data_IF_473938181549
#
_entry.id   IF_473938181549
#
_cell.length_a   1.000
_cell.length_b   1.000
_cell.length_c   1.000
_cell.angle_alpha   90.00
_cell.angle_beta   90.00
_cell.angle_gamma   90.00
#
_symmetry.space_group_name_H-M   'P 1'
#
loop_
_entity.id
_entity.type
_entity.pdbx_description
1 polymer ?
#
# COMPACT_ATOMS: atom_id res chain seq x y z
N UNK A 1 19.97 27.00 45.11
CA UNK A 1 20.74 27.16 46.26
C UNK A 1 22.02 26.03 46.36
N UNK A 2 22.96 25.91 46.25
CA UNK A 2 23.83 24.61 46.28
C UNK A 2 23.48 23.02 46.98
N UNK A 3 24.20 22.24 46.61
CA UNK A 3 25.94 21.54 45.73
C UNK A 3 25.95 20.23 46.17
N UNK A 4 26.55 19.69 45.30
CA UNK A 4 27.35 18.17 45.32
C UNK A 4 27.19 17.56 44.18
N UNK A 5 28.34 17.70 43.45
CA UNK A 5 29.40 17.81 43.19
C UNK A 5 30.60 16.04 43.57
N UNK A 6 31.06 15.69 42.56
CA UNK A 6 32.08 14.83 42.91
C UNK A 6 32.63 13.84 41.52
N UNK A 7 33.10 13.85 40.78
CA UNK A 7 34.53 14.15 40.91
C UNK A 7 35.37 13.55 39.20
N UNK A 8 35.81 14.27 38.62
CA UNK A 8 36.97 13.64 37.60
C UNK A 8 38.03 13.00 37.64
N UNK A 9 38.52 11.94 37.23
CA UNK A 9 39.77 12.13 37.46
C UNK A 9 40.59 10.70 36.21
N UNK A 10 41.06 12.02 35.05
CA UNK A 10 41.57 10.99 34.05
C UNK A 10 43.14 10.14 34.13
N UNK A 11 44.00 9.38 33.59
CA UNK A 11 45.04 9.16 33.43
C UNK A 11 45.42 7.31 33.04
N UNK A 12 46.51 6.86 32.28
CA UNK A 12 47.34 7.37 31.26
C UNK A 12 47.70 6.24 30.45
N UNK A 13 48.20 6.44 29.17
CA UNK A 13 49.13 5.61 28.22
C UNK A 13 50.26 4.55 29.00
N UNK A 14 50.28 3.13 28.32
CA UNK A 14 51.88 2.68 28.35
C UNK A 14 51.48 1.57 27.49
N UNK A 15 52.98 2.01 26.40
CA UNK A 15 53.13 1.01 25.41
C UNK A 15 54.43 0.47 25.81
N UNK A 16 54.78 -0.79 25.47
CA UNK A 16 56.23 -1.80 25.48
C UNK A 16 56.49 -2.49 23.94
N UNK A 17 57.84 -2.06 23.85
CA UNK A 17 58.43 -2.86 22.66
C UNK A 17 59.25 -4.24 23.11
N UNK A 18 59.49 -5.00 21.80
CA UNK A 18 60.62 -5.40 21.72
C UNK A 18 60.15 -6.64 20.14
N UNK A 19 61.12 -6.52 19.49
CA UNK A 19 63.02 -6.71 18.75
C UNK A 19 62.82 -8.19 18.32
N UNK A 20 63.08 -8.36 16.73
CA UNK A 20 64.38 -9.18 16.53
C UNK A 20 64.61 -10.50 16.67
N UNK A 21 64.22 -11.33 15.62
CA UNK A 21 64.82 -11.43 14.27
C UNK A 21 65.09 -12.77 13.26
N UNK A 22 65.54 -13.54 12.38
CA UNK A 22 65.41 -14.17 11.65
C UNK A 22 65.83 -15.35 11.67
N UNK A 23 65.53 -16.42 10.51
CA UNK A 23 65.80 -17.32 9.29
C UNK A 23 65.67 -19.21 9.83
N UNK A 24 65.18 -19.73 9.15
CA UNK A 24 65.79 -21.21 8.82
C UNK A 24 65.33 -21.95 7.65
N UNK A 25 65.81 -22.45 6.62
CA UNK A 25 65.27 -23.18 5.53
C UNK A 25 65.34 -24.30 5.56
N UNK A 26 64.36 -25.22 5.40
CA UNK A 26 64.47 -26.83 5.30
C UNK A 26 63.59 -26.92 4.49
N UNK A 27 63.94 -28.16 3.33
CA UNK A 27 63.05 -28.93 2.63
C UNK A 27 63.95 -30.13 2.77
N UNK A 28 63.47 -31.54 2.78
CA UNK A 28 62.62 -32.01 1.47
C UNK A 28 61.18 -32.77 1.84
N UNK A 29 60.33 -33.49 1.30
CA UNK A 29 60.46 -34.27 0.10
C UNK A 29 59.38 -35.01 -0.43
N UNK A 30 59.19 -35.53 -1.51
CA UNK A 30 58.61 -36.19 -2.38
C UNK A 30 58.52 -37.87 -1.70
N UNK A 31 56.73 -37.73 -2.44
CA UNK A 31 55.82 -38.93 -2.18
C UNK A 31 54.55 -38.52 -2.05
N UNK A 32 53.60 -38.73 -2.36
CA UNK A 32 53.07 -39.18 -3.85
C UNK A 32 51.74 -38.51 -4.13
N UNK A 33 51.63 -39.11 -6.09
CA UNK A 33 50.58 -38.25 -6.64
C UNK A 33 48.92 -39.20 -6.58
N UNK A 34 47.83 -39.03 -6.48
CA UNK A 34 47.31 -39.07 -6.78
C UNK A 34 45.63 -38.65 -6.59
N UNK A 35 45.13 -37.64 -7.60
CA UNK A 35 43.78 -37.15 -8.08
C UNK A 35 43.88 -35.71 -8.85
N UNK A 36 43.97 -36.56 -9.71
CA UNK A 36 43.77 -35.30 -10.86
C UNK A 36 42.33 -35.46 -11.50
N UNK A 37 40.76 -35.10 -11.36
CA UNK A 37 40.10 -34.68 -12.19
C UNK A 37 39.55 -33.12 -12.49
N UNK A 38 39.70 -32.66 -13.63
CA UNK A 38 40.01 -31.26 -13.67
C UNK A 38 38.53 -30.72 -13.45
N UNK A 39 38.40 -29.75 -12.34
CA UNK A 39 37.32 -29.08 -12.74
C UNK A 39 37.95 -28.09 -13.30
N UNK A 40 36.29 -28.46 -14.61
CA UNK A 40 36.10 -27.46 -15.49
C UNK A 40 34.98 -25.76 -15.00
N UNK A 41 35.94 -25.02 -14.14
CA UNK A 41 35.35 -23.81 -14.18
C UNK A 41 34.98 -23.68 -15.46
N UNK A 42 33.88 -23.35 -15.82
CA UNK A 42 33.89 -22.38 -16.74
C UNK A 42 33.92 -21.04 -16.36
N UNK A 43 34.47 -20.03 -16.85
CA UNK A 43 34.72 -18.46 -16.25
C UNK A 43 33.59 -17.66 -16.99
N UNK A 44 32.30 -17.47 -16.23
CA UNK A 44 31.43 -16.43 -17.03
C UNK A 44 32.11 -15.42 -17.29
N UNK A 45 32.42 -14.93 -19.28
CA UNK A 45 32.75 -14.18 -19.64
C UNK A 45 31.79 -12.65 -18.82
N UNK A 46 32.33 -11.88 -18.74
CA UNK A 46 31.59 -10.61 -18.32
C UNK A 46 31.44 -10.27 -19.70
N UNK A 47 30.07 -10.53 -19.98
CA UNK A 47 29.80 -9.77 -21.59
C UNK A 47 28.56 -8.47 -20.82
N UNK A 48 29.05 -7.59 -21.12
CA UNK A 48 27.86 -6.36 -20.80
C UNK A 48 28.90 -4.69 -20.39
N UNK A 49 29.82 -4.74 -20.14
CA UNK A 49 30.83 -3.36 -19.78
C UNK A 49 30.67 -2.25 -20.42
N UNK A 50 30.12 -2.16 -21.70
CA UNK A 50 30.65 -1.21 -22.89
C UNK A 50 29.09 -0.70 -23.32
N UNK A 51 28.15 -1.61 -24.00
CA UNK A 51 26.75 -1.46 -24.55
C UNK A 51 25.89 -0.39 -23.93
N UNK A 52 25.98 -0.65 -22.82
CA UNK A 52 25.16 -0.20 -21.65
C UNK A 52 25.25 0.77 -20.92
N UNK A 53 26.24 1.12 -20.90
CA UNK A 53 26.46 2.80 -20.29
C UNK A 53 26.15 3.95 -21.76
N UNK A 54 25.41 3.94 -23.37
CA UNK A 54 25.53 4.39 -23.74
C UNK A 54 23.73 4.57 -23.95
N UNK A 55 23.04 3.85 -22.91
CA UNK A 55 21.73 3.65 -23.33
C UNK A 55 21.16 4.89 -22.18
N UNK A 56 19.39 5.49 -22.54
CA UNK A 56 19.30 6.32 -21.71
C UNK A 56 19.01 6.14 -20.12
N UNK A 57 18.56 6.75 -19.46
CA UNK A 57 19.15 6.30 -18.13
C UNK A 57 17.18 5.21 -17.79
N UNK A 58 16.49 5.26 -18.22
CA UNK A 58 15.49 4.61 -17.99
C UNK A 58 15.49 3.25 -19.04
N UNK A 59 16.39 3.30 -19.20
CA UNK A 59 16.56 2.12 -20.06
C UNK A 59 17.98 0.97 -19.25
N UNK A 60 18.38 1.68 -18.77
CA UNK A 60 19.81 1.14 -18.48
C UNK A 60 19.36 -0.01 -17.04
N UNK A 61 20.06 -1.19 -17.42
CA UNK A 61 19.58 -2.25 -16.64
C UNK A 61 19.98 -1.89 -14.89
N UNK A 62 19.47 -2.44 -13.87
CA UNK A 62 20.53 -1.56 -12.51
C UNK A 62 21.50 -2.79 -12.51
N UNK A 63 22.54 -2.29 -11.76
CA UNK A 63 23.86 -2.81 -11.60
C UNK A 63 23.35 -4.37 -10.53
N UNK A 64 23.41 -5.73 -10.87
CA UNK A 64 22.81 -6.74 -10.27
C UNK A 64 23.54 -7.09 -9.06
N UNK A 65 24.80 -7.00 -9.59
CA UNK A 65 26.10 -7.54 -8.56
C UNK A 65 25.98 -9.15 -8.94
N UNK A 66 26.45 -9.98 -7.64
CA UNK A 66 26.57 -11.56 -7.86
C UNK A 66 25.80 -11.92 -6.72
N UNK A 67 25.00 -12.31 -6.53
CA UNK A 67 24.14 -12.91 -5.51
C UNK A 67 24.64 -14.69 -5.06
N UNK A 68 24.66 -14.63 -3.51
CA UNK A 68 24.96 -15.90 -3.23
C UNK A 68 23.21 -16.86 -3.43
N UNK A 69 23.32 -17.94 -4.12
CA UNK A 69 22.39 -18.83 -4.20
C UNK A 69 22.39 -19.92 -2.96
N UNK A 70 23.54 -20.27 -2.75
CA UNK A 70 23.87 -21.17 -1.36
C UNK A 70 24.94 -21.16 -0.73
N UNK A 71 24.97 -20.65 0.71
CA UNK A 71 26.07 -20.95 1.70
C UNK A 71 26.45 -21.55 1.71
N UNK A 72 27.89 -22.04 2.18
CA UNK A 72 28.96 -23.00 2.19
C UNK A 72 28.71 -24.03 3.33
N UNK A 73 28.01 -23.56 4.20
CA UNK A 73 27.30 -24.77 4.84
C UNK A 73 26.06 -25.45 4.02
N UNK A 74 25.95 -25.65 3.02
CA UNK A 74 24.63 -25.69 2.11
C UNK A 74 23.55 -25.26 2.12
N UNK A 75 23.04 -24.71 3.14
CA UNK A 75 21.85 -23.87 3.03
C UNK A 75 21.39 -22.65 2.01
N UNK A 76 20.10 -23.17 1.29
CA UNK A 76 19.67 -22.21 0.43
C UNK A 76 19.61 -20.65 1.17
N UNK A 77 19.90 -19.74 0.39
CA UNK A 77 18.94 -18.52 0.44
C UNK A 77 17.74 -18.15 -0.27
N UNK A 78 17.38 -16.71 0.21
CA UNK A 78 15.78 -16.69 -0.07
C UNK A 78 15.46 -16.70 -1.50
N UNK A 79 16.98 -15.93 -2.15
CA UNK A 79 17.02 -15.86 -3.72
C UNK A 79 16.63 -17.03 -4.42
N UNK A 80 17.41 -18.23 -4.04
CA UNK A 80 17.06 -19.87 -4.36
C UNK A 80 15.99 -20.46 -3.98
N UNK A 81 15.50 -20.04 -3.05
CA UNK A 81 13.49 -20.27 -2.72
C UNK A 81 12.90 -19.50 -3.60
N UNK A 82 12.89 -18.27 -3.89
CA UNK A 82 11.94 -17.45 -3.99
C UNK A 82 12.16 -17.50 -5.98
N UNK A 83 13.44 -18.08 -6.57
CA UNK A 83 13.31 -18.77 -7.63
C UNK A 83 12.66 -20.02 -7.97
N UNK A 84 13.07 -21.47 -6.74
CA UNK A 84 12.34 -22.33 -7.03
C UNK A 84 11.03 -21.84 -6.98
N UNK A 85 10.15 -21.23 -6.19
CA UNK A 85 8.50 -20.80 -6.32
C UNK A 85 7.82 -20.52 -7.01
N UNK A 86 8.75 -19.53 -8.03
CA UNK A 86 8.84 -18.95 -8.98
C UNK A 86 8.23 -20.30 -10.21
N UNK A 87 8.88 -21.16 -9.94
CA UNK A 87 9.25 -22.47 -10.94
C UNK A 87 7.70 -23.59 -10.16
N UNK A 88 7.51 -23.44 -9.55
CA UNK A 88 6.61 -23.81 -8.62
C UNK A 88 5.33 -23.63 -8.95
N UNK A 89 5.02 -22.47 -8.84
CA UNK A 89 3.59 -21.76 -8.77
C UNK A 89 3.22 -21.72 -10.19
N UNK A 90 4.30 -21.66 -11.35
CA UNK A 90 4.24 -21.76 -12.76
C UNK A 90 3.53 -23.11 -13.05
N UNK A 91 4.57 -23.87 -12.64
CA UNK A 91 3.68 -25.62 -12.77
C UNK A 91 2.38 -25.59 -11.84
N UNK A 92 2.34 -25.03 -11.26
CA UNK A 92 0.64 -25.02 -10.50
C UNK A 92 -0.16 -24.34 -11.00
N UNK A 93 -0.16 -23.55 -11.32
CA UNK A 93 -1.35 -22.01 -11.99
C UNK A 93 -1.17 -21.75 -13.26
N UNK A 94 -0.13 -22.29 -13.86
CA UNK A 94 -0.17 -21.89 -15.12
C UNK A 94 -0.16 -20.38 -15.82
N UNK A 95 0.00 -19.50 -14.37
CA UNK A 95 -0.24 -18.06 -14.34
C UNK A 95 0.20 -17.23 -15.79
N UNK A 96 -0.59 -16.06 -16.14
CA UNK A 96 -0.55 -14.97 -17.52
C UNK A 96 0.43 -14.30 -16.27
N UNK A 97 0.07 -13.45 -14.95
CA UNK A 97 0.84 -12.75 -14.63
C UNK A 97 1.10 -13.37 -13.04
N UNK A 98 1.95 -12.99 -12.38
CA UNK A 98 2.41 -12.83 -11.12
C UNK A 98 3.18 -11.83 -10.29
N UNK A 99 2.23 -11.04 -9.29
CA UNK A 99 2.63 -9.51 -8.62
C UNK A 99 3.29 -10.23 -7.40
N UNK A 100 4.23 -9.47 -7.17
CA UNK A 100 5.07 -9.71 -5.83
C UNK A 100 4.66 -8.14 -5.42
N UNK A 101 4.02 -8.28 -4.13
CA UNK A 101 3.66 -7.18 -3.18
C UNK A 101 4.54 -7.07 -1.83
N UNK A 102 5.88 -6.23 -2.41
CA UNK A 102 6.70 -6.13 -1.84
C UNK A 102 7.42 -5.19 -1.04
N UNK A 103 8.12 -3.84 0.08
CA UNK A 103 8.53 -2.81 0.19
C UNK A 103 9.55 -2.65 -1.34
N UNK A 104 9.76 -1.32 -1.57
CA UNK A 104 10.98 -1.30 -2.36
C UNK A 104 12.15 -1.40 -1.66
N UNK A 105 12.67 -1.73 -0.50
CA UNK A 105 14.05 -1.90 0.16
C UNK A 105 14.37 -3.25 -0.66
N UNK A 106 13.45 -4.31 -1.24
CA UNK A 106 13.86 -5.36 -1.69
C UNK A 106 14.03 -5.58 -3.51
N UNK A 107 13.54 -4.29 -3.85
CA UNK A 107 13.70 -4.00 -5.72
C UNK A 107 15.06 -4.85 -6.32
N UNK A 108 16.01 -4.30 -5.73
CA UNK A 108 17.13 -5.69 -6.16
C UNK A 108 17.04 -6.59 -5.86
N UNK A 109 16.71 -7.40 -5.10
CA UNK A 109 16.59 -9.13 -4.71
C UNK A 109 15.02 -8.97 -5.71
N UNK A 110 14.03 -8.79 -6.05
CA UNK A 110 13.35 -8.88 -7.46
C UNK A 110 13.63 -8.93 -8.53
N UNK A 111 14.66 -7.86 -9.12
CA UNK A 111 15.51 -7.47 -10.08
C UNK A 111 16.32 -9.06 -10.03
N UNK A 112 17.26 -9.63 -9.52
CA UNK A 112 17.71 -10.37 -9.39
C UNK A 112 17.03 -12.08 -9.64
N UNK A 113 16.09 -11.96 -8.79
CA UNK A 113 15.34 -13.28 -9.43
C UNK A 113 14.55 -13.04 -10.61
N UNK A 114 13.75 -12.39 -11.11
CA UNK A 114 13.71 -12.30 -12.74
C UNK A 114 14.72 -12.18 -13.54
N UNK A 115 15.90 -11.87 -13.37
CA UNK A 115 17.43 -11.93 -14.22
C UNK A 115 17.59 -13.60 -14.25
N UNK A 116 17.65 -14.04 -13.36
CA UNK A 116 18.40 -15.22 -12.84
C UNK A 116 16.88 -16.22 -13.41
N UNK A 117 15.74 -16.11 -13.97
CA UNK A 117 14.89 -16.97 -14.37
C UNK A 117 15.02 -16.45 -16.15
N UNK A 118 15.48 -15.51 -16.47
CA UNK A 118 15.87 -15.01 -18.03
C UNK A 118 17.40 -16.12 -18.04
N UNK A 119 18.25 -15.73 -17.62
CA UNK A 119 19.56 -16.82 -17.34
C UNK A 119 19.70 -18.23 -17.41
N UNK A 120 18.50 -18.40 -16.60
CA UNK A 120 18.16 -20.08 -16.95
C UNK A 120 17.24 -20.52 -18.26
N UNK A 121 16.89 -19.41 -19.21
CA UNK A 121 15.93 -19.86 -20.19
C UNK A 121 14.93 -20.12 -20.27
N UNK A 122 14.31 -19.07 -19.19
CA UNK A 122 12.54 -19.27 -19.02
C UNK A 122 12.36 -17.01 -18.78
N UNK A 123 12.80 -16.81 -19.93
CA UNK A 123 12.57 -15.53 -19.88
C UNK A 123 10.97 -15.10 -20.45
N UNK A 124 10.45 -15.68 -20.73
CA UNK A 124 8.48 -16.08 -21.27
C UNK A 124 8.03 -16.12 -19.35
N UNK A 125 8.62 -16.69 -18.62
CA UNK A 125 8.37 -16.70 -16.91
C UNK A 125 8.63 -15.30 -16.66
N UNK A 126 10.04 -15.06 -16.62
CA UNK A 126 10.47 -13.75 -16.52
C UNK A 126 9.37 -12.58 -16.21
N UNK A 127 9.57 -12.36 -18.01
CA UNK A 127 8.49 -11.86 -18.52
C UNK A 127 7.12 -11.81 -17.71
N UNK A 128 6.44 -12.72 -17.06
CA UNK A 128 5.42 -12.60 -16.22
C UNK A 128 5.09 -12.02 -14.78
N UNK A 129 6.71 -11.63 -14.26
CA UNK A 129 7.02 -11.24 -12.89
C UNK A 129 6.52 -10.09 -13.08
N UNK A 130 6.12 -9.47 -12.18
CA UNK A 130 5.71 -7.98 -11.71
C UNK A 130 5.85 -8.08 -10.38
N UNK A 131 6.70 -6.65 -9.94
CA UNK A 131 7.08 -6.04 -8.27
C UNK A 131 6.59 -5.11 -8.32
N UNK A 132 5.62 -5.28 -7.55
CA UNK A 132 4.98 -3.83 -7.28
C UNK A 132 5.50 -3.08 -5.69
N UNK A 133 6.07 -2.49 -5.76
CA UNK A 133 6.75 -1.66 -4.42
C UNK A 133 5.96 -0.97 -4.00
N UNK A 134 6.45 -0.79 -2.23
CA UNK A 134 5.58 -0.01 -1.31
C UNK A 134 6.74 0.57 -0.38
N UNK A 135 6.48 2.15 0.16
CA UNK A 135 7.01 2.78 0.54
C UNK A 135 7.00 2.08 2.12
N UNK A 136 7.80 2.80 3.19
CA UNK A 136 7.94 2.61 4.54
C UNK A 136 6.95 3.28 5.26
N UNK A 137 6.03 2.73 6.26
CA UNK A 137 4.98 3.01 7.11
C UNK A 137 6.28 3.68 8.28
N UNK A 138 5.67 5.09 8.90
CA UNK A 138 6.42 5.43 9.45
C UNK A 138 5.09 6.68 10.74
N UNK A 139 5.44 7.24 11.76
CA UNK A 139 4.68 8.20 12.55
C UNK A 139 4.37 7.89 13.66
N UNK A 140 4.26 6.73 14.13
CA UNK A 140 3.98 5.70 15.26
C UNK A 140 4.98 5.08 15.78
N UNK A 141 4.95 6.10 17.34
CA UNK A 141 5.92 5.02 18.31
C UNK A 141 5.68 3.94 18.97
N UNK A 142 6.49 3.09 19.07
CA UNK A 142 5.85 1.76 20.05
C UNK A 142 5.15 2.20 21.65
N UNK A 143 4.66 1.91 22.10
CA UNK A 143 4.09 1.97 23.49
C UNK A 143 5.62 1.06 24.39
N UNK A 144 5.58 2.36 25.45
CA UNK A 144 6.62 2.70 26.31
C UNK A 144 6.37 0.98 27.12
N UNK A 145 8.15 0.72 26.16
CA UNK A 145 9.05 -1.06 27.13
C UNK A 145 8.58 -2.12 25.88
N UNK A 146 7.57 -1.69 24.97
CA UNK A 146 8.00 -2.59 23.62
C UNK A 146 8.92 -2.14 22.48
N UNK A 147 9.39 -3.55 22.14
CA UNK A 147 10.91 -3.78 21.10
C UNK A 147 10.19 -3.18 19.61
N UNK A 148 9.23 -2.94 19.41
CA UNK A 148 8.31 -2.11 18.07
C UNK A 148 7.09 -2.41 17.96
N UNK A 149 6.79 -2.02 16.95
CA UNK A 149 5.45 -1.07 16.85
C UNK A 149 4.57 -2.72 15.95
N UNK A 150 3.72 -2.95 16.69
CA UNK A 150 2.66 -3.91 16.20
C UNK A 150 1.67 -3.34 15.13
N UNK A 151 0.82 -4.13 14.33
CA UNK A 151 -0.10 -3.99 13.46
C UNK A 151 -1.40 -3.04 14.72
N UNK A 152 -1.66 -4.33 15.83
CA UNK A 152 -2.70 -3.58 16.85
C UNK A 152 -2.30 -2.50 17.36
N UNK A 153 -0.98 -2.21 17.95
CA UNK A 153 -0.80 -1.30 18.20
C UNK A 153 -0.92 0.20 17.57
N UNK A 154 -0.81 -0.02 16.22
CA UNK A 154 -1.36 0.73 15.26
C UNK A 154 -2.81 1.20 15.07
N UNK A 155 -3.73 0.14 15.00
CA UNK A 155 -5.20 0.04 15.18
C UNK A 155 -5.53 0.68 16.56
N UNK A 156 -4.83 0.22 18.08
CA UNK A 156 -5.64 0.66 19.12
C UNK A 156 -5.10 2.40 18.68
N UNK A 157 -3.83 2.44 18.25
CA UNK A 157 -3.94 3.98 18.97
C UNK A 157 -4.91 5.13 17.47
N UNK A 158 -5.03 4.62 16.40
CA UNK A 158 -6.04 4.93 15.35
C UNK A 158 -7.30 4.87 16.14
N UNK A 159 -7.75 3.63 16.71
CA UNK A 159 -9.30 3.76 17.12
C UNK A 159 -9.24 5.12 18.00
N UNK A 160 -7.96 5.16 19.09
CA UNK A 160 -8.35 5.92 20.29
C UNK A 160 -8.01 7.25 19.86
N UNK A 161 -7.65 7.84 18.51
CA UNK A 161 -7.92 9.08 18.55
C UNK A 161 -9.48 9.13 17.66
N UNK A 162 -9.65 8.69 17.13
CA UNK A 162 -10.74 8.64 16.41
C UNK A 162 -12.45 8.61 17.41
N UNK A 163 -11.94 7.42 18.43
CA UNK A 163 -13.08 7.54 19.61
C UNK A 163 -12.89 8.77 20.19
N UNK A 164 -11.83 9.89 20.57
CA UNK A 164 -11.94 10.91 21.02
C UNK A 164 -12.23 12.02 20.21
N UNK A 165 -11.82 12.16 19.15
CA UNK A 165 -12.71 12.97 18.16
C UNK A 165 -14.52 12.95 18.05
N UNK A 166 -14.99 11.24 18.03
CA UNK A 166 -16.59 11.34 18.08
C UNK A 166 -17.25 11.89 19.34
N UNK A 167 -16.74 12.08 20.16
CA UNK A 167 -17.30 11.86 21.82
C UNK A 167 -16.81 13.52 21.79
N UNK A 168 -16.09 14.00 21.29
CA UNK A 168 -15.67 15.76 20.92
C UNK A 168 -17.14 16.29 20.22
N UNK A 169 -17.06 16.10 19.07
CA UNK A 169 -17.61 16.49 17.94
C UNK A 169 -19.80 15.75 17.96
N UNK A 170 -19.93 15.80 18.77
CA UNK A 170 -21.67 14.89 18.98
C UNK A 170 -22.26 15.29 18.23
N UNK A 171 -22.82 16.07 17.99
CA UNK A 171 -24.30 16.92 16.94
C UNK A 171 -23.78 16.89 15.49
N UNK A 172 -22.57 17.43 14.67
CA UNK A 172 -21.99 17.09 13.34
C UNK A 172 -21.85 15.45 12.66
N UNK A 173 -21.63 14.62 13.73
CA UNK A 173 -21.22 14.03 13.56
C UNK A 173 -21.83 12.49 13.33
N UNK A 174 -23.51 12.53 13.90
CA UNK A 174 -24.58 11.70 14.66
C UNK A 174 -24.67 10.60 13.28
N UNK A 175 -24.51 11.38 12.03
CA UNK A 175 -24.65 10.33 10.70
C UNK A 175 -23.61 9.31 10.59
N UNK A 176 -22.29 9.69 11.06
CA UNK A 176 -21.33 8.56 11.04
C UNK A 176 -20.85 7.63 12.48
N UNK A 177 -21.50 8.15 13.77
CA UNK A 177 -21.39 7.76 14.78
C UNK A 177 -22.39 6.90 14.79
N UNK A 178 -23.39 7.05 14.81
CA UNK A 178 -24.98 6.32 14.78
C UNK A 178 -25.07 6.42 16.63
N UNK A 179 -25.49 5.33 16.95
CA UNK A 179 -25.85 4.53 18.43
C UNK A 179 -24.60 4.26 19.38
N UNK A 180 -23.29 3.77 18.79
CA UNK A 180 -22.58 3.54 19.60
C UNK A 180 -20.95 4.10 18.70
N UNK A 181 -20.52 5.26 19.75
CA UNK A 181 -19.28 5.80 19.39
C UNK A 181 -18.49 4.55 19.37
N UNK A 182 -17.76 3.88 19.86
CA UNK A 182 -16.78 2.78 20.53
C UNK A 182 -17.13 2.28 19.36
N UNK A 183 -18.22 1.49 18.80
CA UNK A 183 -18.38 0.16 18.09
C UNK A 183 -17.97 0.92 16.44
N UNK A 184 -18.51 2.42 16.07
CA UNK A 184 -18.30 2.89 15.18
C UNK A 184 -16.27 3.02 14.76
N UNK A 185 -16.18 4.16 16.12
CA UNK A 185 -14.65 4.36 15.94
C UNK A 185 -13.40 3.06 15.45
N UNK A 186 -13.82 1.49 15.51
CA UNK A 186 -12.62 1.37 15.04
C UNK A 186 -13.31 1.23 13.67
N UNK A 187 -13.83 1.06 13.19
CA UNK A 187 -14.40 0.65 11.53
C UNK A 187 -14.41 2.21 10.85
N UNK A 188 -13.78 3.07 11.37
CA UNK A 188 -13.66 4.70 11.18
C UNK A 188 -11.94 4.70 10.87
N UNK A 189 -11.25 4.04 12.15
CA UNK A 189 -9.85 4.37 12.36
C UNK A 189 -9.25 3.45 11.24
N UNK A 190 -10.11 2.40 11.22
CA UNK A 190 -9.18 1.36 9.86
C UNK A 190 -9.64 2.37 8.48
N UNK A 191 -11.07 3.06 8.02
CA UNK A 191 -11.13 3.51 6.93
C UNK A 191 -10.16 4.48 7.24
N UNK A 192 -9.83 6.11 7.83
CA UNK A 192 -8.84 6.73 7.83
C UNK A 192 -7.78 6.22 7.75
N UNK A 193 -7.40 5.29 8.21
CA UNK A 193 -5.64 5.06 8.29
C UNK A 193 -5.75 4.34 6.54
N UNK A 194 -6.49 3.22 5.84
CA UNK A 194 -6.04 2.40 4.67
C UNK A 194 -6.24 4.18 3.83
N UNK A 195 -7.58 5.21 3.92
CA UNK A 195 -7.98 6.04 2.68
C UNK A 195 -6.22 7.35 3.07
N UNK A 196 -5.76 7.04 4.10
CA UNK A 196 -4.42 8.02 4.35
C UNK A 196 -3.53 7.49 3.36
N UNK A 197 -3.39 6.00 3.38
CA UNK A 197 -2.02 5.12 2.86
C UNK A 197 -2.31 4.62 1.61
N UNK A 198 -3.54 5.22 1.16
CA UNK A 198 -4.08 4.73 -0.25
C UNK A 198 -4.15 5.75 -1.21
N UNK A 199 -4.56 7.24 -0.41
CA UNK A 199 -4.77 8.44 -1.54
C UNK A 199 -2.91 9.01 -1.79
N UNK A 200 -1.67 8.39 -1.49
CA UNK A 200 -0.65 8.60 -1.57
C UNK A 200 -0.09 7.40 -2.68
N UNK A 201 1.05 8.08 -3.96
CA UNK A 201 1.48 6.94 -4.32
C UNK A 201 2.06 5.75 -3.60
N UNK A 202 2.31 4.48 -4.02
CA UNK A 202 2.28 3.39 -3.30
C UNK A 202 3.57 3.31 -2.91
N UNK A 203 4.53 3.96 -3.93
CA UNK A 203 6.59 3.79 -3.53
C UNK A 203 6.45 5.30 -2.85
N UNK A 204 5.84 5.95 -2.08
CA UNK A 204 6.17 7.41 -1.32
C UNK A 204 6.16 6.61 0.19
N UNK A 205 6.37 7.47 0.71
CA UNK A 205 7.13 6.75 2.30
C UNK A 205 5.46 7.20 2.91
N UNK A 206 4.90 6.51 3.43
CA UNK A 206 3.42 6.57 4.45
C UNK A 206 4.14 7.10 5.88
N UNK A 207 3.82 8.29 6.20
CA UNK A 207 3.41 8.70 7.91
C UNK A 207 2.07 8.97 8.26
N UNK A 208 1.84 7.87 9.09
CA UNK A 208 0.66 7.78 10.35
C UNK A 208 0.41 9.44 10.34
N UNK A 209 -0.25 10.15 10.43
CA UNK A 209 -0.69 11.21 11.22
C UNK A 209 -2.30 10.81 12.01
N UNK A 210 -1.69 10.91 13.38
CA UNK A 210 -3.34 10.62 14.28
C UNK A 210 -4.15 11.96 14.02
N UNK A 211 -3.71 12.85 14.20
CA UNK A 211 -4.27 14.28 13.94
C UNK A 211 -5.03 14.21 12.81
N UNK A 212 -4.62 14.41 11.40
CA UNK A 212 -5.24 14.46 10.46
C UNK A 212 -6.67 13.39 10.59
N UNK A 213 -6.04 12.26 10.78
CA UNK A 213 -7.29 10.86 10.71
C UNK A 213 -8.44 11.07 11.48
N UNK A 214 -7.88 11.75 12.70
CA UNK A 214 -8.98 11.76 13.75
C UNK A 214 -9.33 13.45 13.39
N UNK A 215 -9.80 13.97 12.40
CA UNK A 215 -10.33 15.08 12.17
C UNK A 215 -11.19 15.16 10.90
N UNK A 216 -12.31 16.17 10.96
CA UNK A 216 -13.43 16.07 9.75
C UNK A 216 -12.54 16.62 8.30
N UNK A 217 -11.20 16.81 7.88
CA UNK A 217 -10.32 16.97 7.19
C UNK A 217 -11.08 16.52 5.48
N UNK A 218 -11.37 17.60 4.47
CA UNK A 218 -11.90 17.11 3.17
C UNK A 218 -11.50 16.18 2.72
N UNK A 219 -9.66 15.87 2.48
CA UNK A 219 -9.07 14.95 2.15
C UNK A 219 -8.67 13.63 3.01
N UNK A 220 -9.44 13.21 3.73
CA UNK A 220 -9.33 11.53 4.73
C UNK A 220 -10.97 11.04 4.62
N UNK A 221 -10.86 9.84 5.20
CA UNK A 221 -11.29 8.92 5.48
C UNK A 221 -12.88 8.58 5.83
N UNK A 222 -12.62 9.97 7.27
CA UNK A 222 -13.66 10.53 7.47
C UNK A 222 -14.45 11.34 6.98
N UNK A 223 -14.29 12.23 6.32
CA UNK A 223 -14.65 13.12 5.11
C UNK A 223 -15.80 12.32 4.49
N UNK A 224 -14.64 11.38 3.96
CA UNK A 224 -15.80 10.46 2.72
C UNK A 224 -16.67 9.64 3.04
N UNK A 225 -16.63 9.39 4.56
CA UNK A 225 -17.88 8.54 4.69
C UNK A 225 -19.08 9.41 5.74
N UNK A 226 -18.87 10.76 5.55
CA UNK A 226 -19.71 11.36 6.35
C UNK A 226 -20.48 11.51 5.31
N UNK A 227 -19.89 11.77 4.25
CA UNK A 227 -20.55 12.44 2.45
C UNK A 227 -21.04 11.10 2.32
N UNK A 228 -20.73 10.01 2.40
CA UNK A 228 -21.56 8.64 2.21
C UNK A 228 -22.78 8.40 3.11
N UNK A 229 -22.76 8.52 4.39
CA UNK A 229 -23.88 8.47 5.54
C UNK A 229 -24.62 9.61 4.50
N UNK A 230 -24.49 10.92 4.33
CA UNK A 230 -25.13 12.03 3.70
C UNK A 230 -26.00 11.23 2.94
N UNK A 231 -25.28 11.28 1.89
CA UNK A 231 -26.02 10.62 0.49
C UNK A 231 -27.20 9.85 0.52
N UNK A 232 -26.50 8.80 1.66
CA UNK A 232 -27.21 7.03 1.72
C UNK A 232 -28.27 7.82 2.43
N UNK A 233 -28.74 8.56 3.28
CA UNK A 233 -30.02 8.99 3.93
C UNK A 233 -30.85 9.61 3.18
N UNK A 234 -30.57 10.46 2.50
CA UNK A 234 -30.77 11.08 1.14
C UNK A 234 -31.83 10.38 0.32
N UNK A 235 -30.83 9.41 -0.27
CA UNK A 235 -31.28 8.27 -0.92
C UNK A 235 -32.33 6.98 -0.59
N UNK A 236 -32.31 7.30 1.22
CA UNK A 236 -33.14 5.95 1.85
C UNK A 236 -35.15 6.03 1.13
N UNK A 237 -34.96 4.41 0.70
CA UNK A 237 -36.32 4.81 0.41
C UNK A 237 -36.49 5.32 -1.17
N UNK A 238 -35.42 5.58 -1.86
CA UNK A 238 -35.34 6.46 -3.37
C UNK A 238 -34.81 4.74 -3.72
N UNK A 239 -35.97 4.27 -5.02
CA UNK A 239 -35.89 3.02 -5.78
C UNK A 239 -35.72 3.48 -7.19
N UNK A 240 -34.67 3.78 -7.67
CA UNK A 240 -34.59 4.21 -9.38
C UNK A 240 -34.10 3.09 -10.22
N UNK A 241 -35.62 2.38 -10.65
CA UNK A 241 -35.20 1.36 -11.73
C UNK A 241 -34.14 1.57 -12.84
N UNK A 242 -33.52 0.45 -13.43
CA UNK A 242 -32.26 0.96 -14.39
C UNK A 242 -33.09 1.11 -15.86
N UNK A 243 -34.16 0.58 -16.02
CA UNK A 243 -34.79 1.11 -17.42
C UNK A 243 -35.21 2.30 -17.14
N UNK A 244 -35.59 2.73 -16.03
CA UNK A 244 -36.35 4.20 -16.15
C UNK A 244 -34.95 5.48 -15.98
N UNK A 245 -34.14 5.12 -15.93
CA UNK A 245 -32.53 5.84 -16.41
C UNK A 245 -32.68 6.26 -17.93
N UNK A 246 -33.62 4.95 -19.07
CA UNK A 246 -33.08 5.12 -19.80
C UNK A 246 -33.55 6.28 -21.19
N UNK A 247 -34.65 6.77 -20.21
CA UNK A 247 -35.95 7.57 -20.87
C UNK A 247 -35.91 8.40 -19.67
N UNK A 248 -34.82 9.26 -19.14
CA UNK A 248 -34.74 10.11 -18.20
C UNK A 248 -34.27 11.20 -18.97
N UNK A 249 -34.79 12.55 -19.00
CA UNK A 249 -34.94 14.03 -19.56
C UNK A 249 -33.91 14.78 -18.95
N UNK A 250 -32.74 14.47 -19.77
CA UNK A 250 -31.57 15.18 -19.10
C UNK A 250 -31.24 16.81 -19.08
N UNK A 251 -31.97 17.44 -20.08
CA UNK A 251 -32.43 18.86 -20.31
C UNK A 251 -32.37 19.54 -18.97
N UNK A 252 -32.52 18.77 -17.91
CA UNK A 252 -32.56 19.72 -16.58
C UNK A 252 -31.36 20.48 -16.25
N UNK A 253 -30.39 19.68 -16.93
CA UNK A 253 -29.08 20.18 -16.45
C UNK A 253 -28.18 20.82 -17.50
N UNK A 254 -28.86 22.19 -18.45
CA UNK A 254 -29.04 23.20 -18.70
C UNK A 254 -29.45 24.49 -18.15
N UNK A 255 -30.18 24.39 -17.07
CA UNK A 255 -30.43 25.34 -16.23
C UNK A 255 -29.87 25.47 -15.09
N UNK A 256 -29.52 26.71 -14.83
CA UNK A 256 -28.34 27.32 -14.02
C UNK A 256 -28.43 26.49 -12.51
N UNK A 257 -29.59 26.24 -12.09
CA UNK A 257 -30.25 25.71 -10.50
C UNK A 257 -29.41 24.55 -10.49
N UNK A 258 -29.81 23.17 -11.50
CA UNK A 258 -29.26 22.18 -11.61
C UNK A 258 -27.49 22.11 -12.14
N UNK A 259 -26.81 23.22 -11.63
CA UNK A 259 -25.35 23.26 -12.45
C UNK A 259 -24.54 22.71 -11.86
N UNK A 260 -24.19 22.52 -10.27
CA UNK A 260 -23.91 21.56 -9.70
C UNK A 260 -24.04 20.11 -9.55
N UNK A 261 -25.24 20.21 -9.71
CA UNK A 261 -25.61 18.43 -10.29
C UNK A 261 -25.02 17.81 -11.58
N UNK A 262 -25.07 18.63 -12.13
CA UNK A 262 -23.89 18.53 -13.91
C UNK A 262 -22.63 18.22 -13.16
N UNK A 263 -22.10 19.00 -12.88
CA UNK A 263 -20.54 18.88 -12.12
C UNK A 263 -20.40 17.38 -11.98
N UNK A 264 -21.63 17.08 -11.01
CA UNK A 264 -20.79 15.44 -10.19
C UNK A 264 -21.37 14.81 -11.17
N UNK A 265 -21.97 14.34 -12.10
CA UNK A 265 -22.12 13.80 -12.77
C UNK A 265 -21.27 13.41 -13.93
N UNK A 266 -20.52 14.64 -14.40
CA UNK A 266 -19.45 15.03 -15.36
C UNK A 266 -18.27 14.06 -15.03
N UNK A 267 -18.05 13.93 -13.51
CA UNK A 267 -17.21 13.66 -12.61
C UNK A 267 -17.57 12.36 -12.39
N UNK A 268 -18.54 11.79 -12.10
CA UNK A 268 -18.90 10.24 -12.27
C UNK A 268 -18.64 9.27 -13.42
N UNK A 269 -18.90 10.48 -14.45
CA UNK A 269 -18.97 9.47 -16.09
C UNK A 269 -17.08 9.49 -16.71
N UNK A 270 -16.38 9.88 -15.53
CA UNK A 270 -15.15 10.14 -15.42
C UNK A 270 -14.32 8.79 -14.95
N UNK A 271 -15.31 7.54 -14.37
CA UNK A 271 -15.00 7.16 -13.33
C UNK A 271 -14.33 5.74 -14.24
N UNK A 272 -14.68 5.17 -15.25
CA UNK A 272 -13.67 4.19 -16.08
C UNK A 272 -12.75 4.60 -17.06
N UNK A 273 -12.72 5.91 -16.93
CA UNK A 273 -11.56 6.86 -17.40
C UNK A 273 -10.57 6.44 -16.01
N UNK A 274 -10.90 6.52 -15.14
CA UNK A 274 -9.94 6.94 -13.63
C UNK A 274 -9.34 5.22 -13.13
N UNK A 275 -10.25 4.34 -13.61
CA UNK A 275 -9.85 2.76 -13.19
C UNK A 275 -8.78 2.30 -14.04
N UNK A 276 -9.28 2.82 -15.29
CA UNK A 276 -8.22 1.89 -16.56
C UNK A 276 -6.84 2.56 -16.08
N UNK A 277 -5.71 4.04 -15.72
CA UNK A 277 -5.08 4.27 -15.57
C UNK A 277 -4.70 3.51 -14.29
N UNK A 278 -5.58 3.59 -12.78
CA UNK A 278 -5.49 2.92 -11.43
C UNK A 278 -5.09 1.32 -12.02
N UNK A 279 -5.66 0.73 -12.77
CA UNK A 279 -5.54 -0.39 -12.88
C UNK A 279 -3.78 -0.82 -13.54
N UNK A 280 -3.81 0.30 -14.49
CA UNK A 280 -2.53 0.01 -15.42
C UNK A 280 -1.10 0.40 -14.52
N UNK A 281 -1.21 1.17 -13.88
CA UNK A 281 -0.11 1.61 -12.79
C UNK A 281 0.18 1.15 -11.56
N UNK A 282 -1.35 0.45 -11.63
CA UNK A 282 -1.40 -0.29 -9.48
C UNK A 282 -1.41 0.95 -8.70
N UNK A 283 -2.25 2.24 -8.92
CA UNK A 283 -2.23 3.04 -8.16
C UNK A 283 -3.52 3.31 -7.56
N UNK A 284 -3.83 2.97 -6.39
CA UNK A 284 -5.30 3.17 -5.60
C UNK A 284 -5.31 4.52 -5.59
N UNK A 285 -4.39 5.49 -5.25
CA UNK A 285 -4.38 7.09 -5.40
C UNK A 285 -5.16 7.55 -6.47
N UNK A 286 -5.40 7.18 -7.71
CA UNK A 286 -6.02 7.76 -8.64
C UNK A 286 -7.52 7.66 -8.52
N UNK A 287 -7.96 6.36 -7.54
CA UNK A 287 -9.16 5.89 -7.14
C UNK A 287 -9.72 7.25 -6.09
N UNK A 288 -8.86 7.12 -4.79
CA UNK A 288 -8.58 8.48 -4.18
C UNK A 288 -8.92 9.66 -4.14
N UNK A 289 -8.47 10.14 -5.26
CA UNK A 289 -8.19 11.39 -6.02
C UNK A 289 -10.20 11.35 -6.67
N UNK A 290 -10.32 10.86 -7.05
CA UNK A 290 -11.33 11.01 -7.74
C UNK A 290 -12.67 10.83 -6.61
N UNK A 291 -12.82 10.46 -5.46
CA UNK A 291 -13.27 10.21 -4.69
C UNK A 291 -13.47 11.47 -3.58
N UNK A 292 -12.13 11.99 -3.45
CA UNK A 292 -11.89 13.68 -3.01
C UNK A 292 -13.04 14.56 -3.89
N UNK A 293 -12.51 14.53 -5.00
CA UNK A 293 -13.36 15.55 -6.25
C UNK A 293 -14.98 15.53 -6.33
N UNK A 294 -15.22 14.12 -6.25
CA UNK A 294 -16.59 13.55 -5.61
C UNK A 294 -17.09 15.01 -4.72
N UNK A 295 -16.25 14.73 -3.62
CA UNK A 295 -16.87 14.62 -1.76
C UNK A 295 -16.81 16.59 -2.29
N UNK A 296 -15.69 17.05 -2.90
CA UNK A 296 -15.16 18.80 -2.98
C UNK A 296 -16.60 19.73 -3.93
N UNK A 297 -17.69 18.50 -4.27
CA UNK A 297 -18.57 18.98 -5.14
C UNK A 297 -19.48 18.72 -4.88
N UNK A 298 -19.62 17.96 -3.42
CA UNK A 298 -21.47 17.59 -2.73
C UNK A 298 -21.63 19.10 -2.07
N UNK A 299 -21.02 19.43 -1.27
CA UNK A 299 -21.52 21.06 -0.65
C UNK A 299 -22.13 21.79 -1.61
N UNK A 300 -22.17 22.26 -2.72
CA UNK A 300 -22.92 23.02 -4.17
C UNK A 300 -24.24 22.10 -3.89
N UNK A 301 -23.87 21.03 -4.46
CA UNK A 301 -25.05 20.04 -4.70
C UNK A 301 -26.29 20.53 -3.07
N UNK A 302 -25.56 20.42 -2.32
CA UNK A 302 -26.50 20.53 -0.67
C UNK A 302 -27.44 21.52 -0.75
N UNK A 303 -26.50 22.94 -1.17
CA UNK A 303 -26.89 23.88 -1.41
C UNK A 303 -27.85 24.30 -2.01
N UNK A 304 -27.68 24.05 -3.11
CA UNK A 304 -28.55 24.05 -4.60
C UNK A 304 -29.55 23.36 -4.73
N UNK A 305 -29.97 22.20 -3.94
CA UNK A 305 -31.17 21.39 -3.56
C UNK A 305 -32.54 22.40 -3.48
N UNK A 306 -33.49 22.29 -3.94
CA UNK A 306 -34.80 22.61 -3.41
C UNK A 306 -35.53 22.20 -2.62
N UNK A 307 -35.28 20.81 -2.31
CA UNK A 307 -36.00 20.00 -1.03
C UNK A 307 -35.08 20.40 0.07
N UNK A 308 -33.81 21.33 0.27
CA UNK A 308 -32.91 21.76 1.22
C UNK A 308 -33.80 23.36 1.57
N UNK A 309 -33.80 23.88 0.75
CA UNK A 309 -34.13 25.47 1.30
C UNK A 309 -35.73 25.72 1.97
N UNK A 310 -36.12 24.90 1.91
CA UNK A 310 -37.59 24.46 2.76
C UNK A 310 -37.50 24.23 3.82
N UNK A 311 -36.46 23.61 4.36
CA UNK A 311 -36.40 23.31 5.76
C UNK A 311 -35.38 23.63 6.64
N UNK A 312 -35.74 25.43 7.10
CA UNK A 312 -35.11 25.80 8.60
C UNK A 312 -35.07 24.19 9.45
N UNK A 313 -33.82 24.21 10.13
CA UNK A 313 -33.16 23.37 10.69
C UNK A 313 -34.58 23.16 11.71
N UNK A 314 -35.83 22.59 12.02
CA UNK A 314 -36.25 22.29 13.21
C UNK A 314 -35.79 20.70 13.57
N UNK A 315 -34.07 20.98 14.43
CA UNK A 315 -34.07 19.60 15.07
C UNK A 315 -35.16 19.35 16.08
N UNK A 316 -36.25 18.83 15.76
CA UNK A 316 -37.00 17.82 16.47
C UNK A 316 -37.58 16.56 15.23
N UNK A 317 -36.41 15.70 15.48
CA UNK A 317 -36.86 13.97 15.48
C UNK A 317 -36.59 12.87 15.48
N UNK A 318 -37.42 12.86 17.38
CA UNK A 318 -37.19 11.65 17.45
C UNK A 318 -37.23 10.37 16.54
N UNK A 319 -36.30 9.74 16.17
CA UNK A 319 -36.26 8.94 15.12
C UNK A 319 -35.82 7.49 16.11
N UNK A 320 -36.67 6.45 15.93
CA UNK A 320 -36.10 5.04 16.77
C UNK A 320 -34.85 4.38 16.13
N UNK A 321 -34.02 3.63 16.81
CA UNK A 321 -32.82 3.24 16.00
C UNK A 321 -33.07 2.64 15.36
N UNK A 322 -32.34 2.94 14.29
CA UNK A 322 -32.62 1.36 13.29
C UNK A 322 -30.91 0.94 13.19
N UNK A 323 -30.69 -0.12 12.60
CA UNK A 323 -29.43 -0.83 12.53
C UNK A 323 -28.64 -0.02 11.69
N UNK A 324 -26.95 0.47 12.44
CA UNK A 324 -26.27 0.62 12.29
C UNK A 324 -25.66 -0.03 10.73
N UNK A 325 -25.69 0.29 9.29
CA UNK A 325 -25.10 0.10 8.37
C UNK A 325 -23.81 0.56 8.13
N UNK A 326 -22.87 0.13 9.02
CA UNK A 326 -21.20 0.51 8.89
C UNK A 326 -21.20 -1.11 7.87
N UNK A 327 -20.23 -0.31 6.53
CA UNK A 327 -20.42 -1.21 5.54
C UNK A 327 -19.37 -2.44 6.20
N UNK A 328 -19.61 -3.53 6.67
CA UNK A 328 -18.65 -4.62 6.81
C UNK A 328 -18.74 -5.10 5.43
N UNK A 329 -17.76 -5.07 4.81
CA UNK A 329 -17.42 -6.25 3.45
C UNK A 329 -17.77 -7.31 4.36
N UNK A 330 -18.59 -8.21 3.96
CA UNK A 330 -18.63 -9.63 3.65
C UNK A 330 -17.93 -10.50 2.99
N UNK A 331 -17.74 -11.30 3.91
CA UNK A 331 -15.92 -12.24 3.45
C UNK A 331 -17.19 -13.22 1.93
N UNK A 332 -16.03 -13.00 1.19
CA UNK A 332 -16.32 -13.36 -0.38
C UNK A 332 -16.05 -15.35 -0.06
N UNK A 333 -17.36 -15.30 0.05
CA UNK A 333 -17.13 -17.38 -0.06
C UNK A 333 -17.08 -17.84 -0.68
N UNK A 334 -15.93 -18.62 -0.37
CA UNK A 334 -15.28 -19.03 -1.62
C UNK A 334 -15.82 -20.70 -2.12
N UNK A 335 -16.47 -19.95 -3.12
CA UNK A 335 -17.37 -20.80 -4.42
C UNK A 335 -16.55 -20.81 -5.80
N UNK A 336 -15.82 -21.51 -6.17
CA UNK A 336 -15.18 -22.07 -7.53
C UNK A 336 -15.35 -21.32 -8.30
N UNK A 337 -14.06 -20.73 -8.66
CA UNK A 337 -13.94 -19.94 -10.11
C UNK A 337 -14.01 -20.78 -11.18
N UNK A 338 -15.06 -21.09 -11.68
CA UNK A 338 -15.24 -21.48 -12.88
C UNK A 338 -14.81 -20.56 -14.07
N UNK A 339 -14.86 -20.98 -15.07
CA UNK A 339 -14.23 -19.32 -15.80
C UNK A 339 -15.11 -19.01 -16.94
N UNK A 340 -16.15 -19.20 -16.64
CA UNK A 340 -17.26 -18.68 -17.82
C UNK A 340 -18.45 -17.67 -17.90
N UNK A 341 -17.77 -16.45 -17.11
CA UNK A 341 -18.97 -15.27 -16.52
C UNK A 341 -17.82 -13.99 -17.49
N UNK A 342 -16.83 -14.15 -17.90
CA UNK A 342 -16.32 -12.80 -18.14
C UNK A 342 -16.57 -12.13 -19.62
N UNK A 343 -17.46 -12.96 -20.29
CA UNK A 343 -17.59 -12.60 -22.04
C UNK A 343 -18.67 -11.84 -22.40
N UNK A 344 -19.47 -11.34 -21.47
CA UNK A 344 -21.05 -10.61 -21.41
C UNK A 344 -21.03 -8.91 -21.03
N UNK A 345 -19.67 -8.59 -20.70
CA UNK A 345 -19.77 -6.87 -20.54
C UNK A 345 -19.35 -6.27 -21.36
N UNK A 346 -18.34 -6.23 -22.11
CA UNK A 346 -17.99 -5.32 -23.14
C UNK A 346 -18.24 -5.49 -24.64
N UNK A 347 -19.58 -5.55 -25.14
CA UNK A 347 -20.17 -4.86 -26.08
C UNK A 347 -21.33 -3.94 -26.54
#
# INVERSE_FOLDING_TARGET
>A
MHCGQQRFRTRNQASIHSRVGPGDTVLPSTRDLANTHPRHSIPLQEIGGEEEKLMPDAERRPILGSPKLRYENGTSTYLLRDIAAVLERSRQYSFDKMIYVVTGKQDLHFHQVSRALELMGRSELASKLEHINFGKVHGLAPATGCSGLLLEDILDQCQKAVCMFLEMERDDLYGIRGSDASAAADSLAVLALMTQEMSIKRGANFGVDLDDMATLNPYNGLSLQYWLSKINMKLKGVIIPREALGYVDYSMFGQDEYEAFADVLRLLIQFPGTVKPSFRTLESSHILILLFRVTDLLPDVWEADPDNNGAELEEEVEVQPGPSNIVTAEPLDDAELTTEGVEKTFT
#
